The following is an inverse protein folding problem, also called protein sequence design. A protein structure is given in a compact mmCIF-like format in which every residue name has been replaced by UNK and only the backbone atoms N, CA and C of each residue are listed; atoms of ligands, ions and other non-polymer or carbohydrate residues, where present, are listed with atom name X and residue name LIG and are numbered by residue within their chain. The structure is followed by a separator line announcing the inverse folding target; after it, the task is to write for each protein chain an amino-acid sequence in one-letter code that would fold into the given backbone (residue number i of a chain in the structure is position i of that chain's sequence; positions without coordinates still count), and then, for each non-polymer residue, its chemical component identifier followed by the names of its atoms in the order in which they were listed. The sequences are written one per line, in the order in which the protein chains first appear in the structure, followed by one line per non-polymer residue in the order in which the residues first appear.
data_IF_692799331938
#
_entry.id   IF_692799331938
#
_cell.length_a   1.000
_cell.length_b   1.000
_cell.length_c   1.000
_cell.angle_alpha   90.00
_cell.angle_beta   90.00
_cell.angle_gamma   90.00
#
_symmetry.space_group_name_H-M   'P 1'
#
loop_
_entity.id
_entity.type
_entity.pdbx_description
1 polymer ?
#
# COMPACT_ATOMS: atom_id res chain seq x y z
N UNK A 1 10.63 6.96 14.24
CA UNK A 1 9.29 6.24 14.56
C UNK A 1 8.68 6.08 13.33
N UNK A 2 8.33 5.24 13.03
CA UNK A 2 8.18 4.91 11.69
C UNK A 2 6.76 3.88 11.19
N UNK A 3 6.07 2.92 11.80
CA UNK A 3 5.63 3.22 13.80
C UNK A 3 6.99 2.77 13.62
N UNK A 4 7.28 2.34 15.29
CA UNK A 4 8.05 2.04 15.88
C UNK A 4 8.58 0.52 15.89
N UNK A 5 8.13 -0.41 15.37
CA UNK A 5 8.46 -2.00 15.06
C UNK A 5 8.57 -2.48 13.68
N UNK A 6 8.70 -1.87 12.26
CA UNK A 6 8.55 -2.17 10.91
C UNK A 6 10.36 -2.36 10.57
N UNK A 7 10.63 -3.20 9.76
CA UNK A 7 12.35 -3.58 9.81
C UNK A 7 13.22 -3.26 8.38
N UNK A 8 12.16 -2.74 7.76
CA UNK A 8 12.95 -1.68 6.33
C UNK A 8 11.86 -0.66 6.01
N UNK A 9 12.03 0.47 6.53
CA UNK A 9 10.95 1.76 6.20
C UNK A 9 10.98 2.19 4.52
N UNK A 10 10.75 1.91 3.70
CA UNK A 10 10.86 2.50 2.78
C UNK A 10 9.50 3.55 2.00
N UNK A 11 9.63 4.94 3.05
CA UNK A 11 8.19 5.63 2.93
C UNK A 11 8.31 6.16 1.35
N UNK A 12 8.79 5.81 0.22
CA UNK A 12 8.69 6.25 -1.26
C UNK A 12 7.61 5.61 -1.87
N UNK A 13 7.32 4.49 -1.20
CA UNK A 13 6.29 3.12 -2.45
C UNK A 13 4.79 2.84 -1.26
N UNK A 14 4.18 4.13 -0.77
CA UNK A 14 2.94 3.54 0.10
C UNK A 14 2.22 4.18 -1.05
N UNK A 15 1.67 4.82 -1.93
CA UNK A 15 1.05 5.02 -3.28
C UNK A 15 1.19 4.64 -4.17
N UNK A 16 0.45 3.55 -4.68
CA UNK A 16 0.58 2.69 -6.10
C UNK A 16 -0.06 3.34 -6.87
N UNK A 17 -0.01 3.26 -8.17
CA UNK A 17 -0.57 3.66 -9.37
C UNK A 17 -1.52 3.34 -10.42
N UNK A 18 -2.22 2.92 -11.40
CA UNK A 18 -2.58 1.48 -11.81
C UNK A 18 -3.35 2.19 -12.61
N UNK A 19 -3.62 1.28 -14.03
CA UNK A 19 -5.13 1.65 -14.88
C UNK A 19 -6.00 0.28 -15.16
N UNK A 20 -6.91 0.38 -15.58
CA UNK A 20 -7.54 -0.89 -16.22
C UNK A 20 -8.58 -0.49 -17.01
N UNK A 21 -9.03 -1.49 -18.16
CA UNK A 21 -9.63 -1.04 -19.03
C UNK A 21 -11.09 -1.67 -19.09
N UNK A 22 -12.32 -0.74 -18.73
CA UNK A 22 -13.65 -1.38 -19.15
C UNK A 22 -13.97 -1.06 -20.60
N UNK A 23 -14.62 -2.34 -21.57
CA UNK A 23 -14.82 -2.36 -22.83
C UNK A 23 -16.60 -2.44 -22.94
N UNK A 24 -17.10 -1.25 -23.42
CA UNK A 24 -18.72 -1.53 -23.86
C UNK A 24 -18.46 -0.51 -25.28
N UNK A 25 -19.19 -1.70 -26.07
CA UNK A 25 -19.28 -0.82 -28.19
C UNK A 25 -19.53 -0.01 -27.40
N UNK A 26 -21.12 -0.03 -27.17
CA UNK A 26 -22.19 1.20 -27.38
C UNK A 26 -22.36 2.62 -26.41
N UNK A 27 -20.50 2.29 -25.74
CA UNK A 27 -20.09 3.20 -24.49
C UNK A 27 -20.82 2.98 -22.76
N UNK A 28 -20.28 3.79 -22.13
CA UNK A 28 -20.58 3.29 -20.68
C UNK A 28 -21.96 4.30 -20.23
N UNK A 29 -23.30 3.42 -19.53
CA UNK A 29 -24.09 4.39 -18.63
C UNK A 29 -23.93 4.68 -17.65
N UNK A 30 -23.24 3.72 -16.75
CA UNK A 30 -23.20 3.21 -15.39
C UNK A 30 -21.55 2.39 -15.25
N UNK A 31 -20.99 2.64 -14.51
CA UNK A 31 -19.46 2.22 -13.61
C UNK A 31 -19.47 2.73 -12.42
N UNK A 32 -19.22 1.46 -11.55
CA UNK A 32 -19.12 1.62 -10.16
C UNK A 32 -17.70 0.97 -9.98
N UNK A 33 -16.86 1.54 -8.94
CA UNK A 33 -15.59 0.78 -8.79
C UNK A 33 -15.18 0.66 -7.16
N UNK A 34 -15.68 -0.88 -5.97
CA UNK A 34 -15.29 0.01 -4.89
C UNK A 34 -16.37 0.33 -4.16
N UNK A 35 -17.52 1.12 -4.83
CA UNK A 35 -18.56 1.45 -4.35
C UNK A 35 -18.73 3.01 -4.97
N UNK A 36 -17.27 3.60 -5.69
CA UNK A 36 -17.35 5.04 -5.86
C UNK A 36 -17.92 4.60 -7.51
N UNK A 37 -19.07 6.07 -7.84
CA UNK A 37 -19.64 6.14 -9.18
C UNK A 37 -18.62 6.92 -9.68
N UNK A 38 -18.07 6.13 -10.99
CA UNK A 38 -17.44 6.41 -11.51
C UNK A 38 -18.29 7.52 -13.09
N UNK A 39 -19.42 6.65 -13.59
CA UNK A 39 -19.95 6.98 -14.63
C UNK A 39 -21.10 6.87 -13.69
N UNK A 40 -22.39 8.11 -14.51
CA UNK A 40 -23.73 7.84 -14.11
C UNK A 40 -24.76 8.55 -14.95
N UNK A 41 -25.52 7.63 -15.07
CA UNK A 41 -26.26 8.04 -16.36
C UNK A 41 -25.83 8.74 -18.26
N UNK A 42 -24.77 8.16 -18.18
CA UNK A 42 -23.81 8.34 -19.30
C UNK A 42 -22.45 9.21 -19.02
N UNK A 43 -23.03 9.85 -17.57
CA UNK A 43 -21.98 11.06 -16.90
C UNK A 43 -20.73 10.56 -16.44
N UNK A 44 -19.52 10.82 -16.79
CA UNK A 44 -18.34 10.64 -15.85
C UNK A 44 -18.12 11.77 -14.93
N UNK A 45 -18.60 11.15 -14.02
CA UNK A 45 -18.21 12.16 -12.19
C UNK A 45 -17.02 12.99 -12.38
N UNK A 46 -16.79 13.39 -11.29
CA UNK A 46 -15.52 14.77 -10.74
C UNK A 46 -14.66 13.70 -10.14
N UNK A 47 -13.22 13.97 -10.54
CA UNK A 47 -12.22 12.98 -10.15
C UNK A 47 -11.12 14.15 -9.75
N UNK A 48 -10.33 13.87 -8.84
CA UNK A 48 -10.21 12.44 -7.85
C UNK A 48 -11.52 12.10 -7.33
N UNK A 49 -11.79 10.70 -6.82
CA UNK A 49 -12.75 10.64 -6.20
C UNK A 49 -11.97 9.39 -5.15
N UNK A 50 -12.34 9.18 -3.88
CA UNK A 50 -11.40 7.96 -2.77
C UNK A 50 -12.61 7.49 -1.23
N UNK A 51 -12.46 6.23 -1.46
CA UNK A 51 -12.91 5.67 -0.15
C UNK A 51 -12.23 5.08 0.50
N UNK A 52 -11.96 5.05 1.52
CA UNK A 52 -11.82 4.25 2.56
C UNK A 52 -11.88 2.85 2.59
N UNK A 53 -10.63 2.29 2.56
CA UNK A 53 -10.59 0.37 2.26
C UNK A 53 -11.34 -0.32 3.53
N UNK A 54 -12.04 -1.48 3.13
CA UNK A 54 -12.46 -2.56 4.66
C UNK A 54 -10.88 -2.79 5.67
N UNK A 55 -9.50 -2.26 5.18
CA UNK A 55 -8.40 -2.63 5.87
C UNK A 55 -7.87 -0.81 6.56
N UNK A 56 -8.78 -0.34 5.74
CA UNK A 56 -8.47 1.23 6.42
C UNK A 56 -7.29 2.26 5.79
N UNK A 57 -7.08 1.75 4.78
CA UNK A 57 -6.12 1.88 3.39
C UNK A 57 -6.62 3.25 2.44
N UNK A 58 -6.63 3.44 1.37
CA UNK A 58 -7.59 4.36 0.65
C UNK A 58 -7.57 3.97 -0.88
N UNK A 59 -8.46 4.25 -1.76
CA UNK A 59 -8.20 3.65 -3.42
C UNK A 59 -9.28 4.80 -3.59
N UNK A 60 -8.52 5.38 -4.32
CA UNK A 60 -8.64 6.54 -5.02
C UNK A 60 -8.84 6.52 -6.79
N UNK A 61 -9.74 6.89 -7.55
CA UNK A 61 -10.25 7.13 -8.99
C UNK A 61 -10.03 8.14 -9.07
N UNK A 62 -8.59 8.47 -9.91
CA UNK A 62 -8.33 9.66 -10.85
C UNK A 62 -8.39 10.04 -11.96
N UNK A 63 -9.46 9.32 -13.05
CA UNK A 63 -9.48 9.31 -13.92
C UNK A 63 -10.23 8.36 -14.94
N UNK A 64 -11.55 8.88 -16.13
CA UNK A 64 -12.00 7.91 -16.68
C UNK A 64 -11.79 8.44 -18.11
N UNK A 65 -11.21 7.69 -19.08
CA UNK A 65 -11.23 8.34 -20.76
C UNK A 65 -12.79 7.64 -20.69
N UNK A 66 -13.82 8.48 -21.53
CA UNK A 66 -14.32 7.27 -22.32
C UNK A 66 -14.46 6.85 -23.52
N UNK A 67 -13.53 7.68 -24.18
CA UNK A 67 -12.99 6.98 -25.17
C UNK A 67 -12.68 5.93 -25.15
N UNK A 68 -11.61 5.56 -24.61
CA UNK A 68 -10.53 4.07 -24.38
C UNK A 68 -11.37 3.18 -23.30
N UNK A 69 -12.38 3.44 -21.99
CA UNK A 69 -12.30 2.49 -21.30
C UNK A 69 -11.29 2.69 -20.23
N UNK A 70 -10.64 4.09 -20.45
CA UNK A 70 -9.58 3.25 -19.35
C UNK A 70 -9.73 4.21 -17.90
N UNK A 71 -9.82 3.91 -17.15
CA UNK A 71 -10.10 3.95 -15.67
C UNK A 71 -8.20 4.20 -14.96
N UNK A 72 -8.19 5.13 -14.70
CA UNK A 72 -6.53 5.09 -13.67
C UNK A 72 -7.14 5.43 -12.34
N UNK A 73 -6.66 5.03 -11.32
CA UNK A 73 -6.08 4.58 -9.90
C UNK A 73 -5.26 4.62 -9.63
N UNK A 74 -5.33 5.32 -8.08
CA UNK A 74 -4.37 4.96 -7.01
C UNK A 74 -4.66 4.18 -5.40
N UNK A 75 -3.91 3.30 -4.96
CA UNK A 75 -3.67 2.40 -4.30
C UNK A 75 -3.15 3.48 -2.71
N UNK A 76 -3.40 3.53 -2.21
CA UNK A 76 -2.37 4.55 -0.46
C UNK A 76 -2.63 3.52 0.35
N UNK A 77 -1.83 2.61 1.00
CA UNK A 77 -1.08 2.34 2.34
C UNK A 77 -1.48 3.29 3.39
N UNK A 78 -2.69 3.08 4.08
CA UNK A 78 -2.13 4.80 5.53
C UNK A 78 -1.75 3.99 6.67
N UNK A 79 -1.76 2.66 6.63
CA UNK A 79 -0.77 2.32 7.92
C UNK A 79 0.23 1.03 7.96
N UNK A 80 0.21 0.12 8.76
CA UNK A 80 1.09 -0.73 8.18
C UNK A 80 -0.21 -1.71 8.34
N UNK A 81 -0.31 -3.21 7.59
CA UNK A 81 -1.03 -4.12 8.03
C UNK A 81 -0.49 -5.19 8.49
N UNK A 82 -1.46 -6.08 9.57
CA UNK A 82 -1.36 -7.31 9.83
C UNK A 82 -1.12 -8.51 8.88
N UNK A 83 -0.14 -9.36 8.43
CA UNK A 83 -0.13 -10.30 7.79
C UNK A 83 0.02 -11.59 8.99
N UNK A 84 -0.84 -12.61 8.03
CA UNK A 84 -0.79 -13.80 8.64
C UNK A 84 0.56 -14.38 8.89
N UNK A 85 1.00 -14.63 9.72
CA UNK A 85 2.21 -15.38 10.73
C UNK A 85 2.45 -16.39 9.88
N UNK A 86 3.65 -16.33 8.50
CA UNK A 86 3.97 -17.64 8.04
C UNK A 86 5.60 -17.61 7.83
N UNK A 87 6.28 -18.23 7.21
CA UNK A 87 7.83 -18.17 7.89
C UNK A 87 8.32 -17.61 5.94
N UNK A 88 8.19 -16.64 5.39
CA UNK A 88 8.36 -15.78 4.58
C UNK A 88 7.90 -14.60 4.31
N UNK A 89 7.69 -13.82 3.32
CA UNK A 89 7.38 -12.70 2.29
C UNK A 89 5.78 -13.35 2.36
N UNK A 90 4.63 -12.89 3.16
CA UNK A 90 2.91 -12.91 2.46
C UNK A 90 2.16 -11.63 1.80
N UNK A 91 1.28 -12.31 1.39
CA UNK A 91 0.59 -11.18 0.56
C UNK A 91 -0.87 -11.24 1.34
N UNK A 92 -1.32 -10.15 1.37
CA UNK A 92 -2.67 -9.49 1.93
C UNK A 92 -3.79 -9.04 0.76
N UNK A 93 -4.48 -9.86 0.25
CA UNK A 93 -5.13 -9.18 -1.02
C UNK A 93 -6.62 -8.29 -0.10
N UNK A 94 -6.76 -7.46 -1.35
CA UNK A 94 -8.18 -6.98 -1.24
C UNK A 94 -8.92 -6.35 -2.53
N UNK A 95 -9.66 -6.57 -2.34
CA UNK A 95 -10.80 -6.98 -3.91
C UNK A 95 -11.97 -5.92 -3.86
N UNK A 96 -11.73 -4.89 -4.94
CA UNK A 96 -13.00 -4.13 -5.44
C UNK A 96 -13.72 -4.35 -6.51
N UNK A 97 -15.14 -4.48 -6.27
CA UNK A 97 -16.11 -4.86 -7.04
C UNK A 97 -15.93 -3.70 -8.37
N UNK A 98 -16.05 -4.09 -9.12
CA UNK A 98 -16.19 -3.63 -10.71
C UNK A 98 -17.47 -3.67 -11.49
N UNK A 99 -18.69 -2.99 -11.75
CA UNK A 99 -19.91 -3.09 -12.08
C UNK A 99 -20.18 -2.25 -13.17
N UNK A 100 -20.34 -2.66 -14.79
CA UNK A 100 -20.38 -1.59 -16.05
C UNK A 100 -21.52 -2.23 -16.55
N UNK A 101 -22.61 -0.71 -16.55
CA UNK A 101 -23.86 -1.08 -17.49
C UNK A 101 -23.52 -0.08 -18.80
N UNK A 102 -23.89 -0.73 -20.27
CA UNK A 102 -23.54 -0.34 -21.56
C UNK A 102 -25.18 0.59 -22.03
N UNK A 103 -25.08 0.90 -22.98
CA UNK A 103 -26.25 1.52 -23.51
C UNK A 103 -27.04 0.70 -23.67
N UNK A 104 -27.02 0.05 -23.70
CA UNK A 104 -28.25 -1.55 -24.18
C UNK A 104 -28.82 -1.90 -22.86
N UNK A 105 -28.34 -1.61 -21.97
CA UNK A 105 -28.61 -2.17 -20.65
C UNK A 105 -27.87 -3.48 -19.76
N UNK A 106 -27.11 -3.62 -20.97
CA UNK A 106 -25.97 -5.14 -20.67
C UNK A 106 -25.12 -4.98 -19.64
N UNK A 107 -24.98 -5.52 -18.36
CA UNK A 107 -24.31 -5.48 -17.14
C UNK A 107 -23.03 -6.53 -17.19
N UNK A 108 -21.96 -5.69 -17.12
CA UNK A 108 -20.81 -6.86 -16.92
C UNK A 108 -20.23 -6.66 -15.67
N UNK A 109 -19.55 -7.36 -14.93
CA UNK A 109 -18.88 -7.36 -13.29
C UNK A 109 -17.64 -7.96 -13.51
N UNK A 110 -16.55 -7.25 -12.65
CA UNK A 110 -15.44 -8.08 -12.49
C UNK A 110 -14.74 -7.40 -11.03
N UNK A 111 -13.35 -7.22 -10.62
CA UNK A 111 -12.86 -6.89 -9.79
C UNK A 111 -11.27 -6.11 -10.17
N UNK A 112 -11.22 -5.26 -9.45
CA UNK A 112 -9.79 -4.58 -8.99
C UNK A 112 -8.77 -5.46 -8.14
N UNK A 113 -8.01 -6.26 -8.45
CA UNK A 113 -7.21 -6.67 -7.22
C UNK A 113 -6.18 -6.21 -6.63
N UNK A 114 -5.82 -5.83 -5.35
CA UNK A 114 -4.94 -5.20 -4.92
C UNK A 114 -4.10 -5.88 -3.69
N UNK A 115 -2.88 -6.14 -3.73
CA UNK A 115 -1.98 -6.68 -3.68
C UNK A 115 -1.10 -6.43 -2.50
N UNK A 116 -1.38 -6.26 -1.21
CA UNK A 116 -0.23 -5.91 -0.14
C UNK A 116 0.73 -6.49 0.54
N UNK A 117 2.08 -6.71 0.09
CA UNK A 117 3.02 -7.80 0.22
C UNK A 117 3.75 -7.11 1.65
N UNK A 118 4.37 -7.91 2.68
CA UNK A 118 4.56 -8.42 3.90
C UNK A 118 6.87 -8.03 3.27
N UNK A 119 7.21 -6.90 3.70
CA UNK A 119 9.04 -7.19 3.22
C UNK A 119 9.32 -7.91 4.63
N UNK A 120 10.11 -8.94 4.22
CA UNK A 120 11.35 -9.51 5.04
C UNK A 120 12.10 -8.68 5.98
N UNK A 121 12.05 -9.23 7.14
CA UNK A 121 13.25 -7.89 7.90
C UNK A 121 14.50 -8.22 7.26
N UNK A 122 15.12 -7.48 6.59
CA UNK A 122 16.31 -7.69 6.32
C UNK A 122 17.69 -7.75 7.12
N UNK A 123 17.75 -8.61 8.27
CA UNK A 123 18.62 -8.92 9.22
C UNK A 123 20.32 -8.57 8.24
N UNK A 124 20.37 -7.14 8.58
CA UNK A 124 22.43 -7.07 8.55
C UNK A 124 22.75 -7.53 9.43
N UNK A 125 23.48 -8.61 9.05
CA UNK A 125 24.49 -9.28 10.25
C UNK A 125 25.34 -7.74 10.97
N UNK A 126 25.42 -7.74 12.18
CA UNK A 126 25.97 -6.95 13.15
C UNK A 126 27.60 -8.20 13.26
N UNK A 127 28.51 -7.92 12.20
CA UNK A 127 29.67 -8.50 12.81
C UNK A 127 30.38 -7.83 13.09
N UNK A 128 30.55 -8.12 14.79
CA UNK A 128 31.39 -7.81 16.03
C UNK A 128 32.90 -8.22 15.72
N UNK A 129 33.39 -7.46 15.11
CA UNK A 129 35.04 -7.70 14.79
C UNK A 129 36.11 -7.47 15.73
N UNK A 130 35.14 -7.54 16.83
CA UNK A 130 36.26 -7.55 18.32
C UNK A 130 35.47 -8.59 19.54
N UNK A 131 35.61 -9.33 19.41
CA UNK A 131 35.94 -10.07 21.20
C UNK A 131 36.55 -9.35 21.71
N UNK A 132 35.02 -9.46 22.91
CA UNK A 132 35.72 -8.99 23.83
C UNK A 132 36.59 -9.63 24.66
N UNK A 133 38.32 -9.78 24.92
CA UNK A 133 39.42 -10.71 25.40
C UNK A 133 39.88 -9.47 26.86
N UNK A 134 39.67 -9.95 27.68
CA UNK A 134 40.29 -10.06 29.13
C UNK A 134 41.50 -9.46 28.62
N UNK A 135 42.05 -9.69 28.01
CA UNK A 135 43.76 -9.25 27.24
C UNK A 135 43.95 -7.91 27.23
N UNK A 136 43.39 -6.98 27.52
CA UNK A 136 43.38 -5.51 27.32
C UNK A 136 43.42 -4.51 27.83
N UNK A 137 43.89 -4.40 28.96
CA UNK A 137 44.10 -3.58 29.79
C UNK A 137 44.56 -2.40 29.76
N UNK A 138 44.17 -1.47 28.73
CA UNK A 138 44.58 0.08 28.53
C UNK A 138 43.59 1.06 28.42
N UNK A 139 43.04 1.28 29.97
CA UNK A 139 42.45 2.33 30.16
C UNK A 139 43.56 3.59 30.54
N UNK A 140 43.81 4.19 29.12
CA UNK A 140 44.32 5.29 29.59
C UNK A 140 43.63 6.73 29.23
N UNK A 141 43.06 6.93 30.75
CA UNK A 141 42.13 8.14 30.60
C UNK A 141 41.93 8.12 32.35
N UNK A 142 42.66 8.61 33.27
CA UNK A 142 42.11 9.03 34.41
C UNK A 142 41.62 10.75 34.38
N UNK A 143 41.14 11.20 35.25
CA UNK A 143 40.36 11.56 36.44
C UNK A 143 39.41 12.12 36.83
N UNK A 144 37.94 12.25 36.46
CA UNK A 144 36.96 13.17 37.50
C UNK A 144 36.20 12.05 37.70
N UNK A 145 36.85 11.09 39.07
CA UNK A 145 36.78 11.58 40.73
C UNK A 145 35.47 12.60 40.84
N UNK A 146 34.00 11.99 40.70
CA UNK A 146 33.33 12.24 41.37
C UNK A 146 31.43 12.36 40.61
N UNK A 147 31.47 11.01 40.59
CA UNK A 147 29.97 10.67 40.81
C UNK A 147 29.47 9.11 41.28
N UNK A 148 28.74 9.36 42.44
CA UNK A 148 28.42 8.40 43.61
C UNK A 148 26.99 7.49 42.78
N UNK A 149 26.71 6.33 42.25
CA UNK A 149 25.84 5.66 41.80
C UNK A 149 24.38 5.49 42.90
N UNK A 150 23.45 6.57 42.12
CA UNK A 150 22.30 5.80 43.54
C UNK A 150 21.40 4.60 42.87
#
# INVERSE_FOLDING_TARGET
KNLSDGSAPDTTVLTQNGTFTVTALDGVTTLTVGGIAVVTAGVAAGFPQSITTPLGSTLTITGFNAATGVVSYSYTLNDNESHPTANGANTLPEQFAVTVVDDNGTTATGSLDVNIVDDLPQGVNDSNASTASENLLTLNGNVLSNDVQG
#
